data_IF_194033213401
#
_entry.id   IF_194033213401
#
_cell.length_a   1.000
_cell.length_b   1.000
_cell.length_c   1.000
_cell.angle_alpha   90.00
_cell.angle_beta   90.00
_cell.angle_gamma   90.00
#
_symmetry.space_group_name_H-M   'P 1'
#
loop_
_entity.id
_entity.type
_entity.pdbx_description
1 polymer ?
2 water ?
#
# COMPACT_ATOMS: atom_id res chain seq x y z
N UNK A 4 7.87 16.07 0.23
CA UNK A 4 6.46 15.77 0.02
C UNK A 4 6.28 14.31 -0.37
N UNK A 5 5.05 13.96 -0.74
CA UNK A 5 4.70 12.58 -1.00
C UNK A 5 3.67 12.53 -2.12
N UNK A 6 3.67 11.43 -2.88
CA UNK A 6 2.63 11.23 -3.87
C UNK A 6 1.36 10.79 -3.16
N UNK A 7 0.22 11.07 -3.76
CA UNK A 7 -1.05 10.74 -3.13
C UNK A 7 -2.03 10.17 -4.14
N UNK A 8 -2.83 9.22 -3.69
CA UNK A 8 -3.88 8.65 -4.51
C UNK A 8 -4.93 7.95 -3.67
N UNK A 9 -6.05 7.58 -4.29
CA UNK A 9 -7.09 6.80 -3.65
C UNK A 9 -7.14 5.40 -4.24
N UNK A 10 -7.13 4.40 -3.37
CA UNK A 10 -7.41 3.03 -3.78
C UNK A 10 -8.90 2.76 -3.64
N UNK A 11 -9.54 2.34 -4.72
CA UNK A 11 -10.95 1.95 -4.69
C UNK A 11 -11.09 0.45 -4.43
N UNK A 12 -11.57 0.11 -3.24
CA UNK A 12 -11.70 -1.27 -2.80
C UNK A 12 -13.15 -1.61 -2.54
N UNK A 13 -13.57 -2.80 -2.96
CA UNK A 13 -14.85 -3.34 -2.54
C UNK A 13 -14.67 -3.96 -1.16
N UNK A 14 -15.76 -4.08 -0.42
CA UNK A 14 -15.71 -4.61 0.94
C UNK A 14 -15.15 -6.02 0.99
N UNK A 15 -15.60 -6.86 0.08
CA UNK A 15 -15.16 -8.25 0.04
C UNK A 15 -13.67 -8.32 -0.21
N UNK A 16 -13.13 -7.26 -0.80
CA UNK A 16 -11.72 -7.24 -1.17
C UNK A 16 -10.81 -6.97 0.04
N UNK A 17 -11.22 -6.04 0.89
CA UNK A 17 -10.47 -5.80 2.11
C UNK A 17 -10.39 -7.10 2.89
N UNK A 18 -11.46 -7.88 2.86
CA UNK A 18 -11.57 -9.09 3.66
C UNK A 18 -10.85 -10.30 3.09
N UNK A 19 -10.45 -10.24 1.82
CA UNK A 19 -9.82 -11.40 1.19
C UNK A 19 -8.40 -11.14 0.73
N UNK A 20 -8.09 -9.87 0.48
CA UNK A 20 -6.79 -9.48 -0.05
C UNK A 20 -5.70 -9.73 0.98
N UNK A 21 -4.71 -10.53 0.61
CA UNK A 21 -3.60 -10.83 1.52
C UNK A 21 -2.59 -9.72 1.46
N UNK A 22 -1.91 -9.49 2.58
CA UNK A 22 -0.94 -8.42 2.69
C UNK A 22 0.20 -8.62 1.69
N UNK A 23 0.68 -9.85 1.60
CA UNK A 23 1.76 -10.16 0.68
C UNK A 23 1.39 -9.76 -0.74
N UNK A 24 0.15 -10.04 -1.12
CA UNK A 24 -0.31 -9.71 -2.47
C UNK A 24 -0.46 -8.21 -2.65
N UNK A 25 -0.90 -7.53 -1.60
CA UNK A 25 -1.08 -6.09 -1.66
C UNK A 25 0.25 -5.40 -1.91
N UNK A 26 1.28 -5.89 -1.23
CA UNK A 26 2.63 -5.35 -1.36
C UNK A 26 3.22 -5.50 -2.77
N UNK A 27 3.12 -6.70 -3.33
CA UNK A 27 3.53 -6.94 -4.70
C UNK A 27 2.82 -5.99 -5.66
N UNK A 28 1.50 -5.87 -5.48
CA UNK A 28 0.65 -5.03 -6.32
C UNK A 28 1.14 -3.59 -6.36
N UNK A 29 1.37 -3.02 -5.19
CA UNK A 29 1.77 -1.62 -5.12
C UNK A 29 3.19 -1.43 -5.63
N UNK A 30 4.07 -2.35 -5.26
CA UNK A 30 5.45 -2.28 -5.71
C UNK A 30 5.54 -2.30 -7.23
N UNK A 31 4.89 -3.26 -7.87
CA UNK A 31 4.99 -3.38 -9.32
C UNK A 31 4.30 -2.24 -10.05
N UNK A 32 3.13 -1.84 -9.57
CA UNK A 32 2.35 -0.79 -10.21
C UNK A 32 3.11 0.54 -10.29
N UNK A 33 3.82 0.90 -9.23
CA UNK A 33 4.51 2.20 -9.20
C UNK A 33 6.03 2.10 -9.28
N UNK A 34 6.55 0.90 -9.51
CA UNK A 34 7.98 0.69 -9.74
C UNK A 34 8.84 0.98 -8.53
N UNK A 35 8.46 0.44 -7.39
CA UNK A 35 9.32 0.46 -6.22
C UNK A 35 10.28 -0.72 -6.34
N UNK A 36 11.35 -0.72 -5.54
CA UNK A 36 12.30 -1.84 -5.54
C UNK A 36 11.80 -2.99 -4.68
N UNK A 37 12.65 -3.97 -4.42
CA UNK A 37 12.23 -5.11 -3.61
C UNK A 37 12.07 -4.75 -2.14
N UNK A 38 13.07 -4.08 -1.59
CA UNK A 38 13.03 -3.67 -0.20
C UNK A 38 12.14 -2.45 -0.03
N UNK A 39 11.04 -2.63 0.70
CA UNK A 39 10.02 -1.62 0.82
C UNK A 39 9.54 -1.48 2.26
N UNK A 40 8.80 -0.41 2.53
CA UNK A 40 8.16 -0.21 3.83
C UNK A 40 6.70 0.13 3.62
N UNK A 41 5.82 -0.55 4.36
CA UNK A 41 4.39 -0.26 4.33
C UNK A 41 3.91 0.05 5.74
N UNK A 42 3.48 1.29 5.93
CA UNK A 42 3.06 1.78 7.24
C UNK A 42 1.60 2.23 7.19
N UNK A 43 0.86 1.98 8.25
CA UNK A 43 -0.42 2.66 8.43
C UNK A 43 -0.09 4.09 8.86
N UNK A 44 -0.27 5.05 7.96
CA UNK A 44 0.03 6.43 8.30
C UNK A 44 -1.02 7.02 9.25
N UNK A 45 -2.23 6.46 9.23
CA UNK A 45 -3.26 6.87 10.18
C UNK A 45 -2.69 6.80 11.58
N UNK A 46 -2.31 5.60 12.01
CA UNK A 46 -1.88 5.36 13.39
C UNK A 46 -0.42 4.92 13.54
N UNK A 47 0.39 5.20 12.53
CA UNK A 47 1.84 4.96 12.57
C UNK A 47 2.27 3.51 12.87
N UNK A 48 1.53 2.53 12.38
CA UNK A 48 1.90 1.13 12.55
C UNK A 48 2.75 0.64 11.38
N UNK A 49 3.94 0.14 11.67
CA UNK A 49 4.75 -0.50 10.64
C UNK A 49 4.16 -1.87 10.38
N UNK A 50 3.53 -2.02 9.23
CA UNK A 50 2.78 -3.22 8.93
C UNK A 50 3.62 -4.24 8.16
N UNK A 51 4.65 -3.75 7.48
CA UNK A 51 5.46 -4.61 6.63
C UNK A 51 6.70 -3.89 6.18
N UNK A 52 7.84 -4.57 6.27
CA UNK A 52 9.03 -4.11 5.56
C UNK A 52 9.92 -5.30 5.21
N UNK A 53 11.09 -5.02 4.67
CA UNK A 53 11.97 -6.05 4.15
C UNK A 53 12.62 -6.87 5.26
N UNK A 54 12.05 -6.78 6.46
CA UNK A 54 12.67 -7.36 7.63
C UNK A 54 11.56 -7.80 8.59
N UNK A 55 10.35 -7.35 8.29
CA UNK A 55 9.18 -7.70 9.06
C UNK A 55 8.07 -8.08 8.10
N UNK A 56 8.10 -9.33 7.66
CA UNK A 56 7.11 -9.84 6.73
C UNK A 56 6.15 -10.79 7.44
N UNK A 57 6.14 -10.73 8.77
CA UNK A 57 5.40 -11.67 9.61
C UNK A 57 3.88 -11.66 9.41
N UNK A 58 3.32 -10.55 8.93
CA UNK A 58 1.88 -10.49 8.69
C UNK A 58 1.58 -10.76 7.22
N UNK A 59 2.52 -11.43 6.56
CA UNK A 59 2.45 -11.74 5.14
C UNK A 59 1.14 -12.40 4.74
N UNK A 60 0.67 -13.32 5.58
CA UNK A 60 -0.46 -14.18 5.24
C UNK A 60 -1.80 -13.68 5.77
N UNK A 61 -1.80 -12.53 6.43
CA UNK A 61 -3.01 -11.93 6.97
C UNK A 61 -3.69 -11.09 5.89
N UNK A 62 -5.02 -10.99 5.92
CA UNK A 62 -5.72 -10.12 4.99
C UNK A 62 -5.73 -8.70 5.52
N UNK A 63 -6.18 -7.75 4.70
CA UNK A 63 -6.07 -6.34 5.05
C UNK A 63 -6.94 -5.97 6.25
N UNK A 64 -8.12 -6.56 6.33
CA UNK A 64 -8.99 -6.34 7.47
C UNK A 64 -8.48 -7.07 8.71
N UNK A 65 -7.73 -8.15 8.50
CA UNK A 65 -7.17 -8.90 9.62
C UNK A 65 -6.05 -8.13 10.32
N UNK A 66 -5.38 -7.24 9.60
CA UNK A 66 -4.39 -6.38 10.22
C UNK A 66 -4.98 -5.00 10.51
N UNK A 67 -6.30 -4.94 10.49
CA UNK A 67 -7.03 -3.76 10.92
C UNK A 67 -6.86 -2.53 10.04
N UNK A 68 -6.90 -2.74 8.74
CA UNK A 68 -7.00 -1.63 7.81
C UNK A 68 -8.46 -1.57 7.39
N UNK A 69 -8.95 -0.39 7.06
CA UNK A 69 -10.33 -0.27 6.62
C UNK A 69 -10.59 1.04 5.90
N UNK A 70 -11.86 1.33 5.67
CA UNK A 70 -12.23 2.56 5.00
C UNK A 70 -11.61 3.77 5.68
N UNK A 71 -10.89 4.58 4.92
CA UNK A 71 -10.34 5.81 5.46
C UNK A 71 -8.93 5.66 5.98
N UNK A 72 -8.45 4.42 6.02
CA UNK A 72 -7.06 4.18 6.40
C UNK A 72 -6.17 4.80 5.35
N UNK A 73 -5.04 5.32 5.79
CA UNK A 73 -4.05 5.85 4.88
C UNK A 73 -2.77 5.04 5.01
N UNK A 74 -2.29 4.50 3.89
CA UNK A 74 -1.09 3.70 3.88
C UNK A 74 0.06 4.48 3.27
N UNK A 75 1.23 4.42 3.90
CA UNK A 75 2.42 5.05 3.36
C UNK A 75 3.39 3.98 2.87
N UNK A 76 3.71 4.02 1.58
CA UNK A 76 4.49 2.97 0.96
C UNK A 76 5.81 3.56 0.50
N UNK A 77 6.91 3.10 1.10
CA UNK A 77 8.21 3.71 0.90
C UNK A 77 9.29 2.79 0.32
N UNK A 78 10.29 3.41 -0.30
CA UNK A 78 11.46 2.74 -0.86
C UNK A 78 12.55 2.62 0.20
N UNK A 79 12.97 1.40 0.50
CA UNK A 79 13.93 1.20 1.58
C UNK A 79 15.28 0.67 1.11
N UNK A 80 15.43 0.51 -0.20
CA UNK A 80 16.72 0.13 -0.76
C UNK A 80 17.53 1.42 -0.85
N UNK A 81 16.85 2.48 -1.28
CA UNK A 81 17.37 3.84 -1.25
C UNK A 81 18.87 4.05 -1.15
N UNK A 82 19.59 3.62 -2.19
CA UNK A 82 21.01 3.90 -2.27
C UNK A 82 21.23 5.41 -2.39
N UNK A 83 21.01 5.92 -3.60
CA UNK A 83 21.27 7.32 -3.94
C UNK A 83 20.00 8.05 -4.32
N UNK A 84 19.20 7.42 -5.18
CA UNK A 84 17.88 7.91 -5.50
C UNK A 84 16.87 6.92 -4.95
N UNK A 85 15.65 7.39 -4.75
CA UNK A 85 14.60 6.52 -4.27
C UNK A 85 13.36 6.75 -5.10
N UNK A 86 12.49 5.75 -5.17
CA UNK A 86 11.16 5.97 -5.71
C UNK A 86 10.41 6.81 -4.67
N UNK A 87 9.86 7.94 -5.09
CA UNK A 87 9.13 8.81 -4.18
C UNK A 87 8.04 8.04 -3.44
N UNK A 88 7.90 8.29 -2.14
CA UNK A 88 6.91 7.59 -1.33
C UNK A 88 5.51 7.99 -1.77
N UNK A 89 4.54 7.12 -1.50
CA UNK A 89 3.17 7.42 -1.86
C UNK A 89 2.24 7.15 -0.69
N UNK A 90 1.29 8.05 -0.47
CA UNK A 90 0.27 7.86 0.55
C UNK A 90 -1.01 7.48 -0.15
N UNK A 91 -1.48 6.27 0.13
CA UNK A 91 -2.69 5.76 -0.50
C UNK A 91 -3.86 5.69 0.49
N UNK A 92 -4.94 6.38 0.13
CA UNK A 92 -6.17 6.39 0.91
C UNK A 92 -7.02 5.20 0.50
N UNK A 93 -7.44 4.40 1.47
CA UNK A 93 -8.30 3.25 1.20
C UNK A 93 -9.77 3.65 1.19
N UNK A 94 -10.35 3.65 0.00
CA UNK A 94 -11.77 3.98 -0.20
C UNK A 94 -12.61 2.71 -0.37
N UNK A 95 -13.10 2.19 0.75
CA UNK A 95 -13.93 0.99 0.73
C UNK A 95 -15.39 1.39 0.50
N UNK A 96 -15.88 1.09 -0.70
CA UNK A 96 -17.15 1.63 -1.16
C UNK A 96 -18.20 0.57 -1.47
N UNK A 97 -19.43 0.82 -1.02
CA UNK A 97 -20.57 0.01 -1.40
C UNK A 97 -21.54 0.88 -2.20
N UNK A 98 -21.91 0.41 -3.38
CA UNK A 98 -21.49 -0.91 -3.83
C UNK A 98 -20.57 -0.85 -5.04
N UNK A 99 -19.27 -0.93 -4.80
CA UNK A 99 -18.34 -1.22 -5.88
C UNK A 99 -18.59 -2.67 -6.27
N UNK A 100 -18.29 -3.03 -7.51
CA UNK A 100 -18.44 -4.42 -7.92
C UNK A 100 -17.56 -5.32 -7.05
N UNK A 101 -17.94 -6.58 -6.92
CA UNK A 101 -17.18 -7.52 -6.10
C UNK A 101 -15.76 -7.65 -6.61
N UNK A 102 -14.84 -7.93 -5.69
CA UNK A 102 -13.45 -8.17 -6.06
C UNK A 102 -12.89 -7.02 -6.88
N UNK A 103 -13.17 -5.81 -6.42
CA UNK A 103 -12.57 -4.63 -7.01
C UNK A 103 -11.43 -4.19 -6.09
N UNK A 104 -10.25 -4.01 -6.67
CA UNK A 104 -9.16 -3.36 -5.98
C UNK A 104 -8.45 -2.50 -6.99
N UNK A 105 -8.92 -1.27 -7.14
CA UNK A 105 -8.43 -0.40 -8.19
C UNK A 105 -7.39 0.58 -7.65
N UNK A 106 -6.13 0.42 -8.06
CA UNK A 106 -5.09 1.35 -7.66
C UNK A 106 -5.08 2.58 -8.54
N UNK A 107 -4.85 3.75 -7.94
CA UNK A 107 -4.85 5.00 -8.70
C UNK A 107 -3.68 5.11 -9.68
N UNK A 108 -3.95 5.67 -10.85
CA UNK A 108 -2.88 5.99 -11.78
C UNK A 108 -2.23 7.30 -11.39
N UNK A 109 -1.12 7.19 -10.67
CA UNK A 109 -0.39 8.33 -10.13
C UNK A 109 1.04 8.35 -10.67
N UNK A 110 1.62 9.54 -10.78
CA UNK A 110 3.00 9.68 -11.22
C UNK A 110 3.93 9.65 -10.03
N UNK A 111 4.76 8.60 -9.96
CA UNK A 111 5.70 8.44 -8.86
C UNK A 111 7.11 8.43 -9.40
N UNK A 112 7.80 9.56 -9.26
CA UNK A 112 9.12 9.74 -9.86
C UNK A 112 10.23 9.20 -8.97
N UNK A 113 11.40 9.00 -9.55
CA UNK A 113 12.61 8.83 -8.77
C UNK A 113 13.05 10.20 -8.26
N UNK A 114 13.53 10.25 -7.02
CA UNK A 114 14.04 11.49 -6.45
C UNK A 114 15.29 11.21 -5.65
N UNK A 115 16.11 12.23 -5.45
CA UNK A 115 17.29 12.07 -4.60
C UNK A 115 16.90 11.72 -3.17
N UNK A 116 17.59 10.74 -2.59
CA UNK A 116 17.29 10.29 -1.24
C UNK A 116 17.56 11.38 -0.20
#
# INVERSE_FOLDING_TARGET
GSSKVCRGVIKLSSDCLNKMKLSDFVVLIREKYSYPQDISLLDASNQRLLFDYDFEDLNDRTLSEINLGNGSIILFSDEEGDTMIRKAIELFLDVDDELPCNTCSLPDVEVPLIKANNSPSKNEEEE
#
